data_IF_520720047823
#
_entry.id   IF_520720047823
#
_cell.length_a   1.000
_cell.length_b   1.000
_cell.length_c   1.000
_cell.angle_alpha   90.00
_cell.angle_beta   90.00
_cell.angle_gamma   90.00
#
_symmetry.space_group_name_H-M   'P 1'
#
loop_
_entity.id
_entity.type
_entity.pdbx_description
1 polymer ?
#
# COMPACT_ATOMS: atom_id res chain seq x y z
N UNK A 1 35.44 -40.17 -16.69
CA UNK A 1 34.88 -39.39 -15.58
C UNK A 1 33.38 -39.35 -15.76
N UNK A 2 32.28 -40.43 -16.02
CA UNK A 2 31.00 -40.13 -16.11
C UNK A 2 30.70 -41.55 -15.26
N UNK A 3 30.51 -40.83 -13.77
CA UNK A 3 29.84 -41.57 -12.70
C UNK A 3 29.74 -40.92 -11.38
N UNK A 4 29.66 -40.09 -10.98
CA UNK A 4 28.84 -39.53 -9.19
C UNK A 4 28.07 -38.83 -8.98
N UNK A 5 26.92 -38.60 -10.00
CA UNK A 5 26.16 -37.06 -10.34
C UNK A 5 24.74 -38.12 -10.14
N UNK A 6 25.00 -39.43 -10.49
CA UNK A 6 23.22 -40.60 -9.79
C UNK A 6 23.25 -40.77 -9.13
N UNK A 7 24.11 -41.14 -8.54
CA UNK A 7 23.88 -41.95 -6.86
C UNK A 7 23.35 -40.87 -5.83
N UNK A 8 23.18 -39.15 -6.44
CA UNK A 8 22.46 -38.32 -5.06
C UNK A 8 21.23 -38.31 -5.12
N UNK A 9 20.47 -38.41 -6.59
CA UNK A 9 19.11 -38.16 -6.69
C UNK A 9 18.29 -39.79 -6.47
N UNK A 10 19.09 -40.89 -6.60
CA UNK A 10 18.37 -42.36 -6.04
C UNK A 10 18.14 -42.08 -4.43
N UNK A 11 18.91 -41.87 -4.07
CA UNK A 11 18.62 -41.27 -2.13
C UNK A 11 17.52 -40.63 -1.77
N UNK A 12 17.62 -39.47 -2.24
CA UNK A 12 16.69 -38.48 -2.13
C UNK A 12 15.16 -38.95 -2.55
N UNK A 13 14.50 -40.28 -3.23
CA UNK A 13 13.63 -39.83 -3.85
C UNK A 13 12.78 -41.24 -2.94
N UNK A 14 13.81 -42.02 -2.02
CA UNK A 14 13.78 -43.00 -1.36
C UNK A 14 13.19 -42.17 0.14
N UNK A 15 13.69 -41.12 0.80
CA UNK A 15 13.55 -40.37 2.17
C UNK A 15 12.01 -39.67 2.02
N UNK A 16 11.99 -39.62 0.80
CA UNK A 16 10.71 -38.98 0.59
C UNK A 16 9.04 -40.38 0.37
N UNK A 17 9.34 -41.26 0.58
CA UNK A 17 8.61 -42.68 0.37
C UNK A 17 8.53 -43.17 1.73
N UNK A 18 9.24 -42.51 2.56
CA UNK A 18 8.71 -43.50 4.03
C UNK A 18 8.32 -42.13 5.05
N UNK A 19 8.08 -41.14 4.37
CA UNK A 19 7.44 -40.32 5.29
C UNK A 19 5.90 -39.97 5.20
N UNK A 20 5.64 -40.67 4.50
CA UNK A 20 3.86 -40.67 3.95
C UNK A 20 3.14 -41.87 4.98
N UNK A 21 3.81 -42.89 5.24
CA UNK A 21 3.09 -43.66 5.86
C UNK A 21 2.76 -43.90 7.69
N UNK A 22 2.41 -42.20 8.01
CA UNK A 22 1.85 -41.98 9.37
C UNK A 22 0.67 -41.12 9.42
N UNK A 23 -0.10 -41.42 8.58
CA UNK A 23 -1.16 -40.10 8.66
C UNK A 23 -1.46 -41.13 9.22
N UNK A 24 -3.09 -40.39 10.49
CA UNK A 24 -3.94 -41.29 11.54
C UNK A 24 -5.12 -41.35 10.36
N UNK A 25 -5.88 -42.57 9.61
CA UNK A 25 -6.92 -42.33 9.27
C UNK A 25 -8.07 -41.67 10.16
N UNK A 26 -8.19 -40.46 9.08
CA UNK A 26 -9.99 -39.75 9.83
C UNK A 26 -10.83 -40.83 9.78
N UNK A 27 -12.12 -41.15 10.59
CA UNK A 27 -12.91 -41.81 10.38
C UNK A 27 -14.58 -41.25 9.27
N UNK A 28 -15.28 -41.70 8.61
CA UNK A 28 -15.54 -41.59 7.78
C UNK A 28 -17.29 -41.05 8.54
N UNK A 29 -17.23 -39.76 8.98
CA UNK A 29 -18.25 -38.93 10.15
C UNK A 29 -17.35 -37.84 10.76
N UNK A 30 -16.24 -37.77 11.11
CA UNK A 30 -15.29 -37.01 11.65
C UNK A 30 -15.37 -34.95 11.14
N UNK A 31 -16.40 -34.55 10.95
CA UNK A 31 -16.50 -33.08 10.62
C UNK A 31 -15.19 -32.80 11.60
N UNK A 32 -14.70 -31.98 9.88
CA UNK A 32 -13.50 -30.94 11.04
C UNK A 32 -14.00 -30.36 11.81
N UNK A 33 -13.03 -29.46 12.97
CA UNK A 33 -13.46 -28.77 13.63
C UNK A 33 -13.83 -27.11 12.86
N UNK A 34 -14.51 -26.67 12.77
CA UNK A 34 -14.55 -25.31 12.10
C UNK A 34 -13.37 -24.27 12.46
N UNK A 35 -12.88 -23.74 11.53
CA UNK A 35 -11.75 -23.05 12.05
C UNK A 35 -11.97 -21.99 13.13
N UNK A 36 -11.49 -22.13 13.86
CA UNK A 36 -11.65 -20.93 15.61
C UNK A 36 -11.35 -19.74 14.36
N UNK A 37 -12.88 -19.29 15.04
CA UNK A 37 -13.10 -17.75 14.52
C UNK A 37 -11.77 -16.96 14.95
N UNK A 38 -11.15 -16.45 13.81
CA UNK A 38 -9.77 -15.43 13.79
C UNK A 38 -10.21 -14.50 15.12
N UNK A 39 -9.09 -14.28 16.02
CA UNK A 39 -9.28 -13.21 17.17
C UNK A 39 -9.83 -11.90 16.79
N UNK A 40 -10.73 -11.35 17.64
CA UNK A 40 -11.17 -10.35 16.91
C UNK A 40 -9.97 -8.99 17.90
N UNK A 41 -9.62 -8.54 16.95
CA UNK A 41 -8.59 -7.68 17.28
C UNK A 41 -7.94 -7.20 16.87
N UNK A 42 -7.25 -8.21 14.95
CA UNK A 42 -6.17 -6.89 14.49
C UNK A 42 -6.84 -6.26 13.29
N UNK A 43 -6.28 -5.23 13.49
CA UNK A 43 -6.57 -3.99 12.67
C UNK A 43 -6.39 -4.45 11.52
N UNK A 44 -7.31 -4.43 10.48
CA UNK A 44 -8.09 -5.37 9.28
C UNK A 44 -7.10 -3.80 8.20
N UNK A 45 -6.31 -3.75 7.82
CA UNK A 45 -5.79 -3.26 6.79
C UNK A 45 -6.79 -2.94 5.53
N UNK A 46 -7.30 -1.85 5.58
CA UNK A 46 -7.98 -2.17 4.13
C UNK A 46 -6.96 -2.02 2.81
N UNK A 47 -7.88 -3.05 1.93
CA UNK A 47 -7.24 -2.82 0.73
C UNK A 47 -6.99 -1.37 -0.21
N UNK A 48 -6.10 -1.50 -0.94
CA UNK A 48 -5.59 0.01 -2.04
C UNK A 48 -6.75 0.40 -2.06
N UNK A 49 -6.75 1.42 -2.16
CA UNK A 49 -7.59 2.63 -2.98
C UNK A 49 -7.67 2.63 -4.48
N UNK A 50 -8.94 2.95 -5.17
CA UNK A 50 -9.19 3.05 -6.62
C UNK A 50 -8.15 4.43 -7.00
N UNK A 51 -7.31 3.58 -7.57
CA UNK A 51 -6.18 4.49 -8.27
C UNK A 51 -4.66 4.42 -7.55
N UNK A 52 -4.79 3.88 -6.36
CA UNK A 52 -3.47 3.17 -6.05
C UNK A 52 -2.50 2.18 -7.02
N UNK A 53 -3.44 1.86 -8.14
CA UNK A 53 -2.82 0.88 -8.85
C UNK A 53 -2.11 2.06 -10.05
N UNK A 54 -2.35 3.49 -10.31
CA UNK A 54 -1.90 4.04 -11.15
C UNK A 54 -0.89 5.18 -10.62
N UNK A 55 -1.14 5.38 -9.42
CA UNK A 55 -0.35 6.27 -8.92
C UNK A 55 0.18 5.93 -7.56
N UNK A 56 1.46 5.36 -7.59
CA UNK A 56 1.76 5.69 -5.99
C UNK A 56 1.70 6.25 -4.84
N UNK A 57 2.10 7.39 -5.37
CA UNK A 57 1.55 8.63 -4.11
C UNK A 57 0.00 8.66 -3.78
N UNK A 58 -0.58 7.95 -4.32
CA UNK A 58 -1.65 7.94 -3.79
C UNK A 58 -1.97 7.12 -2.76
N UNK A 59 -1.60 5.81 -2.89
CA UNK A 59 -1.35 4.90 -1.71
C UNK A 59 -0.24 5.27 -0.83
N UNK A 60 0.24 5.56 -1.07
CA UNK A 60 1.77 6.44 0.03
C UNK A 60 0.51 7.73 1.26
N UNK A 61 0.01 8.15 0.30
CA UNK A 61 -0.72 9.31 0.92
C UNK A 61 -1.94 8.50 1.46
N UNK A 62 -2.23 7.44 1.46
CA UNK A 62 -3.00 6.62 2.37
C UNK A 62 -2.80 5.84 3.10
N UNK A 63 -1.21 5.40 3.39
CA UNK A 63 -0.44 4.45 4.32
C UNK A 63 -1.09 4.97 5.89
N UNK A 64 -1.63 6.02 6.19
CA UNK A 64 -2.19 6.52 7.41
C UNK A 64 -3.20 5.78 7.53
N UNK A 65 -3.86 5.35 8.16
CA UNK A 65 -5.43 4.65 7.98
C UNK A 65 -5.88 5.09 9.40
N UNK A 66 -6.87 5.35 9.87
CA UNK A 66 -8.02 6.11 10.38
C UNK A 66 -9.04 5.27 10.82
N UNK A 67 -9.16 4.69 11.73
CA UNK A 67 -9.93 3.28 11.90
C UNK A 67 -11.27 3.99 13.21
N UNK A 68 -12.68 3.29 12.92
CA UNK A 68 -13.53 3.63 14.01
C UNK A 68 -13.16 4.03 15.31
N UNK A 69 -12.20 3.31 16.31
CA UNK A 69 -11.62 3.00 17.75
C UNK A 69 -10.67 4.34 17.61
N UNK A 70 -10.74 5.63 16.79
CA UNK A 70 -9.83 6.53 16.83
C UNK A 70 -8.58 6.78 16.70
N UNK A 71 -7.94 5.50 16.30
CA UNK A 71 -6.49 4.95 16.34
C UNK A 71 -6.71 5.29 15.00
N UNK A 72 -4.88 5.18 14.84
CA UNK A 72 -4.41 5.42 13.30
C UNK A 72 -3.35 4.41 12.94
N UNK A 73 -3.56 3.11 12.37
CA UNK A 73 -3.16 2.51 11.79
C UNK A 73 -1.51 3.20 10.61
N UNK A 74 -0.38 3.04 10.93
CA UNK A 74 0.32 3.85 10.11
C UNK A 74 1.57 3.08 9.56
N UNK A 75 0.82 2.52 8.26
CA UNK A 75 2.25 0.89 7.35
C UNK A 75 3.54 1.70 7.30
N UNK A 76 3.69 3.18 7.98
CA UNK A 76 4.77 3.59 7.97
C UNK A 76 5.74 4.09 9.03
N UNK A 77 4.85 3.58 9.94
CA UNK A 77 5.12 3.61 11.60
C UNK A 77 7.05 3.41 12.25
N UNK A 78 7.35 2.48 11.41
CA UNK A 78 8.65 2.11 11.92
C UNK A 78 9.34 1.54 10.83
N UNK A 79 10.80 1.89 10.44
CA UNK A 79 11.91 1.90 9.48
C UNK A 79 11.65 0.32 8.75
N UNK A 80 11.42 -0.55 9.06
CA UNK A 80 11.30 -1.90 8.36
C UNK A 80 9.68 -1.71 7.88
N UNK A 81 8.76 -1.36 8.24
CA UNK A 81 6.95 -1.34 7.70
C UNK A 81 7.41 -0.27 6.57
N UNK A 82 8.38 0.69 6.65
CA UNK A 82 8.63 1.94 5.72
C UNK A 82 9.44 1.49 4.78
N UNK A 83 10.70 0.44 5.02
CA UNK A 83 11.18 -0.62 3.67
C UNK A 83 9.86 -1.25 3.01
N UNK A 84 9.39 -2.37 3.89
CA UNK A 84 8.62 -2.82 3.40
C UNK A 84 7.83 -2.63 2.49
N UNK A 85 6.72 -1.56 2.63
CA UNK A 85 6.17 -0.41 2.04
C UNK A 85 7.00 -0.08 0.81
N UNK A 86 8.07 0.75 0.61
CA UNK A 86 9.07 0.93 -0.30
C UNK A 86 9.28 -0.07 -1.50
N UNK A 87 9.42 -1.60 -0.77
CA UNK A 87 10.15 -2.58 -1.77
C UNK A 87 8.50 -2.95 -2.39
N UNK A 88 7.57 -2.93 -1.28
CA UNK A 88 6.25 -3.50 -2.01
C UNK A 88 5.65 -2.66 -3.45
N UNK A 89 6.72 -1.03 -3.17
CA UNK A 89 6.29 -0.33 -4.68
C UNK A 89 7.51 -0.64 -5.68
N UNK A 90 8.40 -1.02 -5.94
CA UNK A 90 9.52 -1.26 -6.29
C UNK A 90 10.62 -0.14 -6.12
N UNK A 91 10.36 0.77 -5.50
CA UNK A 91 11.45 2.06 -4.97
C UNK A 91 11.97 1.91 -3.75
N UNK A 92 12.97 0.78 -3.57
CA UNK A 92 13.63 0.76 -3.03
C UNK A 92 14.04 -1.51 -2.89
N UNK A 93 15.10 -1.60 -3.16
CA UNK A 93 15.43 -3.31 -2.72
C UNK A 93 14.91 -3.32 -1.37
N UNK A 94 14.37 -4.87 -1.25
CA UNK A 94 14.10 -5.49 -0.11
C UNK A 94 15.64 -5.57 0.66
N UNK A 95 15.55 -5.45 1.95
CA UNK A 95 16.75 -5.44 2.97
C UNK A 95 17.70 -4.38 2.47
N UNK A 96 17.02 -3.58 2.12
CA UNK A 96 17.95 -1.86 2.34
C UNK A 96 18.77 -1.28 3.33
N UNK A 97 18.02 -1.70 4.39
CA UNK A 97 18.68 -1.36 6.15
C UNK A 97 18.11 -0.19 6.31
N UNK A 98 16.65 0.51 6.19
CA UNK A 98 15.87 2.11 6.64
C UNK A 98 16.12 2.00 7.34
N UNK A 99 16.59 3.39 7.87
CA UNK A 99 17.16 4.20 9.10
C UNK A 99 16.03 4.66 9.49
N UNK A 100 15.40 5.50 10.73
CA UNK A 100 14.52 5.85 11.63
C UNK A 100 14.70 7.23 10.56
N UNK A 101 15.86 7.86 10.71
CA UNK A 101 15.83 9.11 10.04
C UNK A 101 14.91 9.09 8.27
N UNK A 102 15.09 8.24 7.88
CA UNK A 102 15.09 7.77 6.67
C UNK A 102 13.10 7.92 6.36
N UNK A 103 12.89 6.85 7.71
CA UNK A 103 11.22 6.65 7.43
C UNK A 103 10.37 7.67 8.19
N UNK A 104 11.15 8.64 9.14
CA UNK A 104 10.57 9.97 9.44
C UNK A 104 10.53 11.19 8.69
N UNK A 105 11.24 10.92 7.64
CA UNK A 105 11.28 11.88 6.12
C UNK A 105 10.31 11.21 5.00
N UNK A 106 9.90 10.41 5.52
CA UNK A 106 9.21 9.33 4.30
C UNK A 106 7.49 9.67 4.62
N UNK A 107 7.42 9.79 6.21
CA UNK A 107 6.20 10.26 6.78
C UNK A 107 5.98 12.06 6.59
N UNK A 108 7.15 12.70 6.97
CA UNK A 108 7.26 14.02 6.57
C UNK A 108 6.43 14.16 5.03
N UNK A 109 6.98 13.87 4.16
CA UNK A 109 6.62 14.25 2.72
C UNK A 109 5.04 13.75 2.36
N UNK A 110 4.77 12.08 2.96
CA UNK A 110 3.21 11.76 3.16
C UNK A 110 2.69 13.15 3.58
N UNK A 111 2.78 13.69 4.72
CA UNK A 111 1.59 15.00 5.37
C UNK A 111 1.82 16.37 4.13
N UNK A 112 2.53 16.23 3.11
CA UNK A 112 2.83 17.23 2.52
C UNK A 112 2.37 17.18 1.43
N UNK A 113 2.05 15.70 0.85
CA UNK A 113 1.20 14.89 -0.67
C UNK A 113 -0.11 15.25 0.09
N UNK A 114 -0.49 14.95 0.91
CA UNK A 114 -1.99 14.92 1.66
C UNK A 114 -2.35 16.09 1.51
N UNK A 115 -1.43 16.89 2.29
CA UNK A 115 -2.01 18.46 2.31
C UNK A 115 -2.06 18.75 0.62
N UNK A 116 -1.03 18.63 -0.16
CA UNK A 116 -1.40 19.43 -1.57
C UNK A 116 -3.11 18.15 -1.87
N UNK A 117 -2.93 17.28 -2.06
CA UNK A 117 -4.28 16.29 -2.20
C UNK A 117 -5.25 16.90 -1.56
N UNK A 118 -5.41 17.30 -0.31
CA UNK A 118 -6.54 18.17 0.72
C UNK A 118 -6.78 19.09 0.06
N UNK A 119 -5.88 20.09 -0.48
CA UNK A 119 -6.42 21.53 -1.37
C UNK A 119 -6.81 21.50 -2.50
N UNK A 120 -6.44 20.04 -3.52
CA UNK A 120 -7.02 20.09 -4.82
C UNK A 120 -8.04 19.41 -4.71
N UNK A 121 -9.05 18.74 -3.43
CA UNK A 121 -9.80 18.30 -3.43
C UNK A 121 -10.78 19.19 -3.10
N UNK A 122 -9.92 20.07 -2.57
CA UNK A 122 -11.55 21.42 -1.58
C UNK A 122 -11.43 22.41 -2.70
N UNK A 123 -10.47 22.18 -3.68
CA UNK A 123 -10.76 23.11 -4.04
C UNK A 123 -10.19 25.04 -3.95
N UNK A 124 -9.21 24.50 -3.17
CA UNK A 124 -8.18 25.83 -2.36
C UNK A 124 -6.82 25.81 -2.45
N UNK A 125 -6.07 26.94 -2.49
CA UNK A 125 -4.69 27.45 -2.68
C UNK A 125 -3.81 26.21 -2.43
N UNK A 126 -2.79 25.37 -2.98
CA UNK A 126 -2.09 24.71 -2.49
C UNK A 126 -1.25 25.55 -1.59
N UNK A 127 -0.71 25.04 0.03
CA UNK A 127 -0.08 25.24 0.60
C UNK A 127 1.37 25.75 0.25
N UNK A 128 2.36 26.79 0.16
CA UNK A 128 3.21 26.93 -0.13
C UNK A 128 4.23 26.31 0.44
N UNK A 129 4.17 25.77 1.82
CA UNK A 129 4.71 24.97 2.70
C UNK A 129 4.83 23.52 2.16
N UNK A 130 4.42 22.95 1.55
CA UNK A 130 3.78 21.97 1.05
C UNK A 130 4.02 21.90 -0.34
N UNK A 131 4.06 22.55 -1.12
CA UNK A 131 4.87 22.70 -2.43
C UNK A 131 6.57 22.90 -2.28
N UNK A 132 7.10 23.62 -1.36
CA UNK A 132 7.86 23.86 -1.24
C UNK A 132 9.06 22.70 -1.45
N UNK A 133 8.23 21.64 0.08
CA UNK A 133 8.67 20.37 0.42
C UNK A 133 8.83 19.30 -0.82
N UNK A 134 7.27 19.43 -2.02
CA UNK A 134 7.33 18.37 -2.96
C UNK A 134 8.47 18.95 -3.92
N UNK A 135 8.74 19.98 -4.24
CA UNK A 135 9.64 20.60 -4.98
C UNK A 135 11.15 20.16 -4.64
N UNK A 136 11.28 20.58 -3.71
CA UNK A 136 12.78 19.68 -3.14
C UNK A 136 12.53 18.58 -3.22
N UNK A 137 11.69 17.47 -2.71
CA UNK A 137 11.71 15.87 -3.17
C UNK A 137 12.14 16.39 -4.53
N UNK A 138 11.71 16.44 -5.65
CA UNK A 138 11.82 16.75 -6.96
C UNK A 138 12.97 16.66 -7.32
N UNK A 139 13.97 17.61 -6.57
CA UNK A 139 14.95 18.15 -7.25
C UNK A 139 16.34 17.44 -6.29
N UNK A 140 15.88 16.57 -5.50
CA UNK A 140 17.15 16.22 -4.50
C UNK A 140 17.51 14.57 -4.99
N UNK A 141 17.09 14.49 -5.99
CA UNK A 141 17.46 13.34 -7.21
C UNK A 141 16.81 13.05 -8.18
N UNK A 142 17.38 12.12 -9.00
CA UNK A 142 16.46 11.88 -10.16
C UNK A 142 15.80 10.73 -9.74
N UNK A 143 14.05 10.95 -10.19
CA UNK A 143 12.69 10.32 -9.93
C UNK A 143 13.41 9.26 -11.57
N UNK A 144 13.86 9.92 -12.59
CA UNK A 144 13.32 9.10 -13.87
C UNK A 144 13.93 7.38 -13.52
N UNK A 145 12.88 6.43 -14.10
CA UNK A 145 12.90 5.04 -14.81
C UNK A 145 14.56 4.88 -15.93
N UNK A 146 15.49 4.21 -15.28
CA UNK A 146 16.41 4.07 -16.38
C UNK A 146 16.05 3.42 -16.95
N UNK A 147 16.56 3.29 -18.86
CA UNK A 147 16.48 2.07 -19.79
C UNK A 147 17.68 1.26 -19.14
N UNK A 148 16.75 0.12 -19.45
CA UNK A 148 17.61 -1.19 -19.29
C UNK A 148 17.16 -2.04 -19.24
N UNK A 149 18.12 -3.29 -20.22
CA UNK A 149 18.05 -4.93 -21.23
C UNK A 149 18.49 -5.38 -20.03
N UNK A 150 17.73 -7.13 -20.66
CA UNK A 150 18.35 -8.41 -20.06
C UNK A 150 17.75 -9.06 -21.46
N UNK A 151 18.21 -10.44 -21.55
CA UNK A 151 17.46 -11.19 -22.32
C UNK A 151 16.39 -12.27 -21.79
N UNK A 152 15.75 -11.67 -20.64
CA UNK A 152 14.44 -12.48 -20.23
C UNK A 152 13.60 -11.61 -20.71
N UNK A 153 13.85 -10.56 -20.33
CA UNK A 153 12.73 -9.00 -20.46
C UNK A 153 12.64 -8.19 -21.24
N UNK A 154 13.92 -8.34 -22.09
CA UNK A 154 14.05 -7.47 -23.08
C UNK A 154 14.10 -5.76 -22.60
N UNK A 155 13.88 -4.92 -23.16
CA UNK A 155 13.67 -3.49 -23.39
C UNK A 155 13.10 -3.10 -22.00
N UNK A 156 13.33 -2.58 -20.69
CA UNK A 156 12.50 -2.49 -19.69
C UNK A 156 13.00 -1.40 -18.80
N UNK A 157 11.84 -0.43 -18.45
CA UNK A 157 12.24 0.82 -17.64
C UNK A 157 12.57 0.14 -16.16
N UNK A 158 13.35 0.73 -15.64
CA UNK A 158 13.53 0.34 -13.92
C UNK A 158 13.96 1.60 -13.21
N UNK A 159 13.76 1.42 -12.15
CA UNK A 159 13.79 2.75 -11.11
C UNK A 159 15.28 2.44 -10.36
N UNK A 160 15.83 3.60 -10.04
CA UNK A 160 17.52 3.24 -9.84
C UNK A 160 17.43 3.47 -8.18
N UNK A 161 17.95 2.90 -7.67
CA UNK A 161 18.31 2.30 -6.20
C UNK A 161 19.89 2.69 -5.82
N UNK A 162 20.63 3.76 -5.80
CA UNK A 162 21.91 3.78 -5.51
C UNK A 162 21.85 3.34 -3.64
N UNK A 163 22.91 2.57 -3.54
CA UNK A 163 22.87 2.15 -1.93
C UNK A 163 22.73 3.44 -0.93
N UNK A 164 24.17 4.45 -1.05
CA UNK A 164 23.57 5.82 -0.72
C UNK A 164 22.66 6.65 -0.70
N UNK A 165 21.43 6.37 -1.87
CA UNK A 165 20.72 7.39 -1.62
C UNK A 165 19.26 6.85 -1.94
N UNK A 166 19.44 5.73 -1.66
CA UNK A 166 17.84 5.05 -1.50
C UNK A 166 16.91 5.91 -1.27
N UNK A 167 17.00 6.38 0.04
CA UNK A 167 15.29 7.11 0.42
C UNK A 167 15.21 8.12 -0.66
N UNK A 168 16.49 9.30 -0.72
CA UNK A 168 16.40 10.44 -1.77
C UNK A 168 15.59 9.99 -2.98
N UNK A 169 16.16 8.73 -3.76
CA UNK A 169 15.15 8.55 -4.63
C UNK A 169 14.08 8.34 -4.94
N UNK A 170 13.54 7.34 -3.67
CA UNK A 170 12.40 7.09 -3.20
C UNK A 170 11.18 7.91 -3.03
N UNK A 171 11.78 9.51 -2.62
CA UNK A 171 11.22 10.51 -2.05
C UNK A 171 11.27 11.32 -3.73
N UNK A 172 11.84 11.21 -4.10
CA UNK A 172 11.98 12.17 -5.40
C UNK A 172 10.47 11.46 -6.37
N UNK A 173 10.77 10.04 -6.30
CA UNK A 173 9.86 9.06 -7.14
C UNK A 173 8.41 9.53 -6.75
N UNK A 174 8.07 9.38 -5.87
CA UNK A 174 6.52 9.66 -5.00
C UNK A 174 6.62 10.98 -4.73
N UNK A 175 7.32 11.90 -5.22
CA UNK A 175 7.21 13.52 -5.41
C UNK A 175 6.49 14.01 -6.91
N UNK A 176 7.26 13.15 -7.92
CA UNK A 176 7.04 12.79 -9.23
C UNK A 176 5.66 12.62 -9.30
N UNK A 177 5.89 11.34 -9.15
CA UNK A 177 4.24 10.56 -9.12
C UNK A 177 2.66 11.68 -8.73
N UNK A 178 3.21 12.54 -7.68
CA UNK A 178 2.02 13.39 -7.35
C UNK A 178 2.02 14.33 -7.80
N UNK A 179 3.03 14.63 -8.14
CA UNK A 179 2.73 16.07 -9.63
C UNK A 179 1.96 15.68 -10.65
N UNK A 180 2.37 14.48 -11.65
CA UNK A 180 1.81 14.08 -12.42
C UNK A 180 0.36 13.88 -11.82
N UNK A 181 -0.51 13.09 -11.04
CA UNK A 181 -1.78 12.85 -10.09
C UNK A 181 -2.11 14.61 -10.12
N UNK A 182 -1.40 15.14 -9.54
CA UNK A 182 -1.79 16.70 -9.18
C UNK A 182 -2.16 17.28 -10.86
N UNK A 183 -1.76 17.29 -11.43
CA UNK A 183 -1.39 17.97 -13.14
C UNK A 183 -2.15 17.01 -14.21
N UNK A 184 -2.49 16.21 -14.26
CA UNK A 184 -2.60 15.25 -15.41
C UNK A 184 -4.05 15.26 -15.00
N UNK A 185 -4.76 14.14 -16.60
CA UNK A 185 -6.44 14.18 -16.23
C UNK A 185 -6.80 13.70 -15.65
N UNK A 186 -6.30 12.60 -14.60
CA UNK A 186 -6.86 12.45 -13.37
C UNK A 186 -7.07 13.21 -12.07
N UNK A 187 -6.52 14.13 -12.40
CA UNK A 187 -6.53 15.29 -11.04
C UNK A 187 -8.11 15.54 -10.95
N UNK A 188 -8.90 15.72 -11.37
CA UNK A 188 -10.38 15.96 -11.13
C UNK A 188 -11.31 14.66 -10.63
N UNK A 189 -10.85 13.39 -11.30
CA UNK A 189 -10.96 12.41 -10.72
C UNK A 189 -10.86 12.30 -8.75
N UNK A 190 -9.91 13.07 -8.32
CA UNK A 190 -9.23 12.88 -7.26
C UNK A 190 -10.48 13.42 -6.14
N UNK A 191 -10.94 12.51 -5.53
CA UNK A 191 -11.63 12.81 -4.08
C UNK A 191 -11.50 12.73 -2.80
N UNK A 192 -11.66 12.69 -1.87
CA UNK A 192 -11.89 12.41 -0.42
C UNK A 192 -12.61 10.90 -0.26
N UNK A 193 -13.01 10.11 0.56
CA UNK A 193 -13.59 8.82 1.21
C UNK A 193 -14.85 9.43 2.13
N UNK A 194 -15.96 9.30 0.76
CA UNK A 194 -17.40 9.58 1.96
C UNK A 194 -18.03 8.97 2.71
N UNK A 195 -17.12 8.54 3.67
CA UNK A 195 -17.54 7.51 5.14
C UNK A 195 -15.95 7.66 6.20
N UNK A 196 -16.94 8.49 7.10
CA UNK A 196 -16.59 9.29 8.29
C UNK A 196 -16.27 7.73 9.23
N UNK A 197 -15.18 7.63 10.23
CA UNK A 197 -14.36 8.69 10.14
C UNK A 197 -13.02 8.29 9.02
N UNK A 198 -13.01 7.77 8.01
CA UNK A 198 -12.36 7.71 7.17
C UNK A 198 -11.26 9.17 6.27
N UNK A 199 -10.07 8.86 6.52
CA UNK A 199 -9.64 10.00 5.82
C UNK A 199 -8.60 9.78 4.56
N UNK A 200 -9.25 8.78 4.05
CA UNK A 200 -8.60 8.08 2.55
C UNK A 200 -9.14 8.80 1.74
N UNK A 201 -8.20 9.20 0.41
CA UNK A 201 -8.38 9.74 -0.87
C UNK A 201 -8.53 8.13 -2.31
N UNK A 202 -9.12 9.01 -2.78
CA UNK A 202 -9.38 7.91 -4.16
C UNK A 202 -9.83 8.72 -5.39
N UNK A 203 -9.33 7.70 -6.22
CA UNK A 203 -9.30 7.88 -7.76
C UNK A 203 -11.01 7.63 -7.83
N UNK A 204 -12.38 8.43 -8.32
CA UNK A 204 -13.95 8.58 -8.85
C UNK A 204 -13.77 7.97 -9.80
N UNK A 205 -14.54 6.78 -9.88
CA UNK A 205 -15.32 6.25 -11.30
C UNK A 205 -16.50 5.82 -11.05
N UNK A 206 -16.83 6.50 -12.26
CA UNK A 206 -18.45 6.35 -12.07
C UNK A 206 -19.35 7.38 -10.68
N UNK A 207 -20.42 6.09 -10.51
CA UNK A 207 -20.72 6.60 -8.79
C UNK A 207 -19.85 5.98 -7.89
N UNK A 208 -19.11 6.04 -7.62
CA UNK A 208 -18.37 5.61 -6.34
C UNK A 208 -17.59 7.15 -5.28
N UNK A 209 -18.02 6.61 -4.26
CA UNK A 209 -17.70 7.29 -3.29
C UNK A 209 -16.78 7.10 -1.76
N UNK A 210 -16.59 5.82 -2.05
CA UNK A 210 -15.44 5.28 -1.63
C UNK A 210 -14.78 4.42 -1.60
N UNK A 211 -13.72 4.49 -0.73
CA UNK A 211 -12.12 3.43 -0.58
C UNK A 211 -12.58 2.29 -0.92
N UNK A 212 -13.08 1.62 -0.20
CA UNK A 212 -13.61 -0.24 -0.17
C UNK A 212 -14.81 -0.25 0.65
N UNK A 213 -15.12 -1.60 -0.15
CA UNK A 213 -16.67 -2.24 0.48
C UNK A 213 -16.85 -2.18 2.01
N UNK A 214 -15.97 -2.40 3.01
CA UNK A 214 -16.02 -2.02 4.08
C UNK A 214 -16.62 -0.45 4.37
N UNK A 215 -15.93 0.70 3.75
CA UNK A 215 -16.34 1.94 4.02
C UNK A 215 -17.36 2.14 3.25
N UNK A 216 -17.84 1.75 2.19
CA UNK A 216 -19.53 1.63 1.81
C UNK A 216 -20.81 1.46 2.61
N UNK A 217 -20.56 -0.16 3.26
CA UNK A 217 -21.15 -0.42 4.26
C UNK A 217 -21.39 -0.14 5.21
N UNK A 218 -20.06 0.73 5.99
CA UNK A 218 -20.28 1.50 6.78
C UNK A 218 -21.09 2.99 6.94
N UNK A 219 -20.69 3.87 5.71
CA UNK A 219 -22.04 4.54 5.13
C UNK A 219 -23.38 4.79 4.88
N UNK A 220 -23.68 2.97 4.53
CA UNK A 220 -24.88 2.68 4.72
C UNK A 220 -25.63 2.51 5.82
N UNK A 221 -24.77 1.77 6.63
CA UNK A 221 -24.69 1.71 8.09
C UNK A 221 -25.39 2.94 8.47
N UNK A 222 -24.71 3.95 8.72
CA UNK A 222 -24.92 5.19 9.38
C UNK A 222 -25.75 5.92 9.10
N UNK A 223 -26.36 5.98 7.60
CA UNK A 223 -27.78 6.57 6.82
C UNK A 223 -28.79 5.83 7.39
N UNK A 224 -28.72 4.68 7.68
CA UNK A 224 -30.07 3.80 8.15
C UNK A 224 -30.48 4.27 9.39
N UNK A 225 -29.49 4.31 10.34
CA UNK A 225 -29.27 4.48 11.32
C UNK A 225 -29.85 5.92 11.93
N UNK A 226 -29.57 6.73 11.47
CA UNK A 226 -29.73 7.99 11.29
C UNK A 226 -31.25 8.39 10.42
N UNK A 227 -31.58 7.80 9.92
CA UNK A 227 -33.09 7.73 9.36
C UNK A 227 -34.25 7.11 10.67
N UNK A 228 -33.75 6.31 11.15
CA UNK A 228 -34.44 5.27 12.11
C UNK A 228 -34.37 6.78 13.88
N UNK A 229 -33.23 6.91 13.83
CA UNK A 229 -32.97 7.88 15.40
C UNK A 229 -33.66 9.60 14.47
N UNK A 230 -33.93 9.72 13.40
CA UNK A 230 -34.56 10.99 13.35
C UNK A 230 -36.18 10.97 14.14
N UNK A 231 -36.66 11.98 15.22
CA UNK A 231 -37.54 12.46 15.61
C UNK A 231 -38.50 12.56 14.16
N UNK A 232 -39.53 12.12 14.02
CA UNK A 232 -40.62 12.45 13.45
C UNK A 232 -40.72 14.39 13.38
N UNK A 233 -40.57 15.14 12.56
CA UNK A 233 -40.82 16.35 12.45
C UNK A 233 -42.52 16.33 13.38
N UNK A 234 -42.69 17.73 13.76
CA UNK A 234 -43.97 17.99 14.38
C UNK A 234 -44.55 18.56 13.41
#
# INVERSE_FOLDING_TARGET
MRSMTENVTATAVRAAADAAAGAPRVRPGDVPPEPAAAPHGQPHVPPPAPGADLYAALDFANSAIAVPSGQVIDLLATPAAAEEWLAGHGLAPAGAGLQEVCAARLRGLRDQVRALIAARVGERPAPVAALAAVNDALTRAPAARLLRWDAERGLHREASHPVTQITEHALAALAADVADLLTGPDADRLTACGSAPCTRYLLRHGRRHWCSTRCGDRARAARAYARRTRPAAP
#
